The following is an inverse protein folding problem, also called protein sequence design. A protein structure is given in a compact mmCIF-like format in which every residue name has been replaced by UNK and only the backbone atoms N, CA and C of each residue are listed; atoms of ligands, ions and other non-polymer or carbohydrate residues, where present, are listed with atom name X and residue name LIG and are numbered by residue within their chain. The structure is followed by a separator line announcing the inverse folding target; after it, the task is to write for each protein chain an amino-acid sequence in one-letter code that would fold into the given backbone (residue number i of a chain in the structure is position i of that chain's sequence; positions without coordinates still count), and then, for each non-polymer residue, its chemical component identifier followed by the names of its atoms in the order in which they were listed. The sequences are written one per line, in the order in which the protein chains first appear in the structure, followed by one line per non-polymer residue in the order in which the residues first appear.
data_IF_319142846866
#
_entry.id   IF_319142846866
#
_cell.length_a   1.000
_cell.length_b   1.000
_cell.length_c   1.000
_cell.angle_alpha   90.00
_cell.angle_beta   90.00
_cell.angle_gamma   90.00
#
_symmetry.space_group_name_H-M   'P 1'
#
loop_
_entity.id
_entity.type
_entity.pdbx_description
1 polymer ?
#
# COMPACT_ATOMS: atom_id res chain seq x y z
N UNK A 1 21.60 -34.76 -15.92
CA UNK A 1 22.06 -34.85 -14.94
C UNK A 1 20.52 -34.08 -14.13
N UNK A 2 19.79 -35.28 -13.81
CA UNK A 2 18.47 -34.79 -13.10
C UNK A 2 18.92 -34.33 -11.34
N UNK A 3 18.19 -33.35 -11.40
CA UNK A 3 18.25 -33.63 -9.74
C UNK A 3 16.55 -33.97 -9.36
N UNK A 4 16.52 -34.88 -8.53
CA UNK A 4 15.10 -35.66 -8.20
C UNK A 4 15.36 -34.52 -6.66
N UNK A 5 14.14 -33.80 -6.25
CA UNK A 5 13.27 -32.80 -5.13
C UNK A 5 13.06 -34.44 -4.14
N UNK A 6 13.71 -34.54 -3.13
CA UNK A 6 13.35 -35.15 -2.04
C UNK A 6 12.21 -35.47 -1.49
N UNK A 7 11.16 -36.58 -1.55
CA UNK A 7 9.77 -36.48 -0.92
C UNK A 7 9.67 -36.04 0.60
N UNK A 8 10.44 -35.89 1.44
CA UNK A 8 10.21 -35.38 2.65
C UNK A 8 10.22 -34.67 3.48
N UNK A 9 9.68 -33.27 2.23
CA UNK A 9 10.40 -31.67 3.28
C UNK A 9 8.59 -31.47 3.51
N UNK A 10 7.59 -32.04 3.26
CA UNK A 10 6.21 -31.64 3.62
C UNK A 10 6.06 -32.14 4.87
N UNK A 11 6.44 -33.68 5.25
CA UNK A 11 6.15 -34.25 6.38
C UNK A 11 6.51 -33.81 7.99
N UNK A 12 7.25 -32.59 7.65
CA UNK A 12 8.02 -32.16 9.40
C UNK A 12 7.25 -30.82 9.83
N UNK A 13 6.37 -30.12 8.57
CA UNK A 13 5.44 -29.16 8.85
C UNK A 13 3.96 -29.31 10.02
N UNK A 14 3.89 -30.43 9.85
CA UNK A 14 2.71 -31.23 10.51
C UNK A 14 2.66 -31.40 11.93
N UNK A 15 4.13 -31.51 12.71
CA UNK A 15 4.64 -32.08 13.49
C UNK A 15 5.47 -31.30 14.98
N UNK A 16 4.72 -30.27 15.36
CA UNK A 16 5.16 -30.06 16.48
C UNK A 16 5.30 -27.84 15.64
N UNK A 17 4.42 -27.28 16.52
CA UNK A 17 4.76 -25.51 15.98
C UNK A 17 5.83 -25.21 17.02
N UNK A 18 6.42 -25.96 18.02
CA UNK A 18 7.63 -25.33 18.75
C UNK A 18 8.58 -25.10 18.21
N UNK A 19 8.36 -25.66 16.78
CA UNK A 19 10.30 -25.81 16.39
C UNK A 19 10.13 -24.84 15.27
N UNK A 20 9.87 -23.92 14.80
CA UNK A 20 9.19 -23.26 12.97
C UNK A 20 10.42 -21.85 13.89
N UNK A 21 9.92 -21.42 14.81
CA UNK A 21 10.21 -20.29 15.13
C UNK A 21 11.77 -20.46 15.70
N UNK A 22 12.64 -21.19 16.18
CA UNK A 22 14.28 -20.96 16.17
C UNK A 22 14.59 -21.21 15.03
N UNK A 23 14.22 -21.55 14.04
CA UNK A 23 14.32 -21.57 12.42
C UNK A 23 14.74 -20.29 11.68
N UNK A 24 13.04 -19.87 11.89
CA UNK A 24 13.36 -18.63 11.29
C UNK A 24 14.13 -17.59 11.71
N UNK A 25 14.46 -17.22 13.27
CA UNK A 25 15.63 -16.59 14.01
C UNK A 25 16.83 -16.90 13.71
N UNK A 26 17.37 -17.90 13.58
CA UNK A 26 18.58 -18.54 13.11
C UNK A 26 18.58 -17.91 11.73
N UNK A 27 17.62 -18.16 10.54
CA UNK A 27 17.92 -17.26 9.47
C UNK A 27 18.03 -15.74 9.31
N UNK A 28 16.95 -14.88 10.39
CA UNK A 28 17.18 -13.90 9.83
C UNK A 28 18.36 -13.40 10.85
N UNK A 29 19.32 -14.05 11.42
CA UNK A 29 20.69 -13.69 12.46
C UNK A 29 21.65 -13.80 11.62
N UNK A 30 21.45 -15.02 10.83
CA UNK A 30 22.32 -15.26 9.54
C UNK A 30 22.61 -14.17 8.60
N UNK A 31 21.33 -13.55 8.14
CA UNK A 31 20.88 -12.31 6.92
C UNK A 31 21.57 -11.47 7.72
N UNK A 32 21.64 -10.94 8.62
CA UNK A 32 22.10 -9.60 9.61
C UNK A 32 23.65 -9.44 9.76
N UNK A 33 24.23 -10.81 10.15
CA UNK A 33 25.77 -11.19 10.04
C UNK A 33 26.12 -10.63 8.62
N UNK A 34 25.84 -11.09 7.31
CA UNK A 34 26.20 -10.87 6.41
C UNK A 34 26.06 -9.53 6.25
N UNK A 35 25.15 -8.81 6.34
CA UNK A 35 24.86 -7.06 5.88
C UNK A 35 25.93 -6.42 6.79
N UNK A 36 26.18 -7.16 8.20
CA UNK A 36 27.38 -6.43 9.11
C UNK A 36 28.50 -6.69 8.28
N UNK A 37 29.20 -7.55 7.95
CA UNK A 37 30.05 -7.59 7.08
C UNK A 37 30.54 -6.67 6.00
N UNK A 38 29.35 -6.83 5.19
CA UNK A 38 29.26 -5.56 4.45
C UNK A 38 29.21 -4.27 4.38
N UNK A 39 28.78 -4.12 5.45
CA UNK A 39 28.84 -2.36 6.20
C UNK A 39 30.22 -2.41 6.24
N UNK A 40 31.19 -3.43 6.83
CA UNK A 40 32.70 -2.81 7.47
C UNK A 40 33.36 -2.72 6.06
N UNK A 41 33.40 -3.63 4.95
CA UNK A 41 33.78 -3.61 3.80
C UNK A 41 33.42 -2.17 2.91
N UNK A 42 32.55 -1.47 3.29
CA UNK A 42 31.54 -0.20 2.44
C UNK A 42 32.57 0.57 3.36
N UNK A 43 33.00 1.08 4.48
CA UNK A 43 33.70 1.89 4.81
C UNK A 43 35.46 1.67 4.52
N UNK A 44 35.81 0.69 3.85
CA UNK A 44 37.13 0.48 3.04
C UNK A 44 36.85 1.20 1.64
N UNK A 45 35.46 0.67 0.77
CA UNK A 45 35.44 1.50 -0.27
C UNK A 45 35.13 2.64 -0.48
N UNK A 46 34.41 3.60 0.70
CA UNK A 46 34.41 4.30 1.15
C UNK A 46 35.62 5.44 0.81
N UNK A 47 36.58 4.94 2.04
CA UNK A 47 37.97 5.45 1.70
C UNK A 47 39.00 5.40 0.63
N UNK A 48 38.90 4.34 -0.31
CA UNK A 48 39.25 3.88 -1.28
C UNK A 48 38.67 4.79 -2.49
N UNK A 49 37.08 5.16 -2.20
CA UNK A 49 37.06 5.97 -3.54
C UNK A 49 36.84 7.26 -3.18
N UNK A 50 36.45 7.89 -2.19
CA UNK A 50 36.04 8.78 -1.56
C UNK A 50 37.40 9.92 -1.79
N UNK A 51 36.99 11.05 -1.74
CA UNK A 51 37.92 12.52 -1.49
C UNK A 51 37.49 13.10 -0.02
N UNK A 52 38.56 13.46 0.48
CA UNK A 52 38.51 14.08 2.14
C UNK A 52 38.12 15.62 1.72
N UNK A 53 36.98 15.19 2.70
CA UNK A 53 36.30 17.01 3.20
C UNK A 53 37.11 17.76 3.75
N UNK A 54 37.12 19.04 4.42
CA UNK A 54 37.73 19.60 5.02
C UNK A 54 37.48 19.16 6.56
N UNK A 55 36.47 18.08 6.48
CA UNK A 55 35.63 18.21 7.59
C UNK A 55 36.56 17.11 8.55
N UNK A 56 37.54 16.69 7.39
CA UNK A 56 38.20 14.94 7.83
C UNK A 56 37.40 13.51 7.69
N UNK A 57 36.72 14.05 7.23
CA UNK A 57 35.53 12.96 6.57
C UNK A 57 36.08 12.57 4.85
N UNK A 58 35.03 11.35 4.37
CA UNK A 58 35.15 10.84 3.24
C UNK A 58 33.76 10.87 2.77
N UNK A 59 33.93 11.70 1.70
CA UNK A 59 32.95 11.84 0.43
C UNK A 59 32.81 11.30 -0.73
N UNK A 60 32.16 10.26 -1.25
CA UNK A 60 32.37 10.03 -2.43
C UNK A 60 30.58 10.05 -3.26
N UNK A 61 30.43 10.18 -4.47
CA UNK A 61 29.44 10.45 -5.29
C UNK A 61 28.43 8.86 -5.69
N UNK A 62 27.49 8.91 -5.43
CA UNK A 62 26.68 7.29 -5.51
C UNK A 62 27.25 6.77 -7.00
N UNK A 63 26.78 7.43 -8.25
CA UNK A 63 27.12 7.01 -9.46
C UNK A 63 28.81 6.29 -9.75
N UNK A 64 29.70 7.18 -8.74
CA UNK A 64 31.62 6.57 -8.89
C UNK A 64 31.29 5.18 -7.98
N UNK A 65 30.32 5.04 -6.79
CA UNK A 65 30.72 3.96 -5.59
C UNK A 65 29.86 2.75 -6.51
N UNK A 66 28.74 2.89 -6.99
CA UNK A 66 27.75 1.58 -7.73
C UNK A 66 28.45 1.33 -9.14
N UNK A 67 29.52 2.11 -10.33
CA UNK A 67 30.66 2.04 -11.31
C UNK A 67 31.41 1.18 -10.88
N UNK A 68 31.77 1.42 -10.02
CA UNK A 68 33.36 0.23 -9.29
C UNK A 68 33.02 -1.17 -9.84
N UNK A 69 33.47 -2.14 -10.51
CA UNK A 69 33.93 -2.78 -10.24
C UNK A 69 33.44 -4.18 -9.35
N UNK A 70 34.41 -3.80 -8.44
CA UNK A 70 34.41 -4.25 -7.02
C UNK A 70 33.68 -4.48 -5.95
N UNK A 71 32.91 -3.43 -6.28
CA UNK A 71 31.23 -2.99 -5.43
C UNK A 71 30.19 -3.80 -6.18
N UNK A 72 30.45 -3.63 -7.51
CA UNK A 72 29.24 -4.33 -8.22
C UNK A 72 29.40 -6.14 -7.74
N UNK A 73 30.58 -6.58 -7.63
CA UNK A 73 31.05 -7.93 -7.72
C UNK A 73 30.63 -8.39 -5.96
N UNK A 74 30.61 -7.43 -5.06
CA UNK A 74 30.86 -8.07 -3.50
C UNK A 74 29.35 -7.68 -2.94
N UNK A 75 28.57 -6.40 -3.13
CA UNK A 75 27.50 -6.29 -2.62
C UNK A 75 26.08 -6.85 -3.72
N UNK A 76 25.57 -7.68 -3.18
CA UNK A 76 24.54 -8.65 -3.76
C UNK A 76 23.21 -7.22 -3.85
N UNK A 77 23.32 -6.31 -2.61
CA UNK A 77 22.20 -5.26 -2.73
C UNK A 77 22.99 -3.99 -2.36
N UNK A 78 23.39 -3.26 -2.67
CA UNK A 78 24.15 -2.22 -2.74
C UNK A 78 23.35 -0.89 -1.66
N UNK A 79 21.98 -0.97 -1.99
CA UNK A 79 21.10 -0.49 -1.79
C UNK A 79 20.79 -0.64 -0.23
N UNK A 80 20.75 -1.78 0.17
CA UNK A 80 20.28 -3.00 0.95
C UNK A 80 21.16 -2.40 2.61
N UNK A 81 22.73 -2.74 1.45
CA UNK A 81 23.76 -2.42 2.43
C UNK A 81 23.99 -0.65 2.92
N UNK A 82 23.65 0.25 2.38
CA UNK A 82 23.79 1.90 2.47
C UNK A 82 22.62 1.96 3.37
N UNK A 83 21.22 1.73 3.38
CA UNK A 83 20.02 1.55 4.07
C UNK A 83 20.75 1.31 5.65
N UNK A 84 21.08 -0.22 5.39
CA UNK A 84 21.89 -0.72 7.49
C UNK A 84 23.19 0.13 7.71
N UNK A 85 23.52 0.72 6.63
CA UNK A 85 25.03 1.99 7.05
C UNK A 85 24.27 3.12 7.53
N UNK A 86 23.56 3.80 6.87
CA UNK A 86 22.40 4.67 7.20
C UNK A 86 21.98 4.71 8.75
N UNK A 87 21.07 3.18 8.45
CA UNK A 87 20.29 3.10 10.23
C UNK A 87 21.41 3.04 11.28
N UNK A 88 23.02 2.23 10.99
CA UNK A 88 23.56 2.60 12.55
C UNK A 88 24.80 3.98 12.28
N UNK A 89 24.17 4.96 11.66
CA UNK A 89 24.59 5.88 11.45
C UNK A 89 26.31 6.05 11.10
N UNK A 90 26.60 5.04 10.30
CA UNK A 90 28.11 5.23 9.57
C UNK A 90 27.84 5.75 8.77
N UNK A 91 26.93 6.31 7.73
CA UNK A 91 26.84 6.82 6.81
C UNK A 91 26.18 8.03 6.52
N UNK A 92 25.91 9.19 5.92
CA UNK A 92 24.84 10.12 5.81
C UNK A 92 24.78 10.38 4.23
N UNK A 93 23.71 10.23 3.72
CA UNK A 93 23.12 10.50 2.07
C UNK A 93 21.42 10.71 2.53
N UNK A 94 21.65 12.12 1.26
CA UNK A 94 20.04 12.89 0.96
C UNK A 94 19.23 11.34 0.59
N UNK A 95 17.66 11.13 1.02
CA UNK A 95 16.61 10.57 0.08
C UNK A 95 16.36 9.36 1.06
N UNK A 96 15.81 8.32 0.61
CA UNK A 96 15.07 7.54 1.21
C UNK A 96 15.29 6.06 0.17
N UNK A 97 16.08 6.48 -1.21
CA UNK A 97 16.44 5.41 -2.10
C UNK A 97 17.02 6.14 -3.02
N UNK A 98 18.07 4.98 -3.51
CA UNK A 98 19.03 6.04 -4.36
C UNK A 98 18.54 4.83 -6.06
N UNK A 99 18.61 5.73 -6.95
CA UNK A 99 18.45 5.19 -7.98
C UNK A 99 19.68 5.70 -9.18
N UNK A 100 20.54 4.53 -9.91
CA UNK A 100 21.33 4.69 -11.23
C UNK A 100 20.30 5.74 -12.07
N UNK A 101 21.40 6.32 -12.58
CA UNK A 101 20.60 7.74 -13.18
C UNK A 101 20.31 8.97 -12.53
N UNK A 102 19.04 9.04 -11.85
CA UNK A 102 18.77 9.82 -10.82
C UNK A 102 18.99 10.23 -9.95
N UNK A 103 20.29 9.65 -9.56
CA UNK A 103 20.72 9.68 -7.91
C UNK A 103 22.60 9.57 -7.96
N UNK A 104 22.86 9.61 -9.04
CA UNK A 104 24.78 9.75 -9.64
C UNK A 104 25.35 10.80 -8.88
N UNK A 105 24.77 12.25 -8.89
CA UNK A 105 25.41 13.19 -7.79
C UNK A 105 25.32 13.14 -6.57
N UNK A 106 23.94 12.24 -6.04
CA UNK A 106 23.91 12.38 -4.50
C UNK A 106 25.11 12.10 -3.72
N UNK A 107 25.98 12.58 -2.96
CA UNK A 107 27.26 12.88 -2.14
C UNK A 107 26.74 11.43 -0.85
N UNK A 108 27.52 10.59 -0.88
CA UNK A 108 27.27 9.92 0.48
C UNK A 108 28.63 10.20 1.42
N UNK A 109 28.15 10.72 2.28
CA UNK A 109 29.38 10.91 3.75
C UNK A 109 29.71 9.68 4.85
N UNK A 110 31.29 9.66 4.95
CA UNK A 110 31.07 8.72 6.15
C UNK A 110 31.44 9.03 7.35
N UNK A 111 30.49 8.89 8.28
CA UNK A 111 30.84 9.80 9.44
C UNK A 111 31.34 8.84 10.65
N UNK A 112 31.80 7.13 10.39
CA UNK A 112 32.51 6.71 11.50
C UNK A 112 33.94 6.33 10.85
N UNK A 113 34.90 7.03 11.20
CA UNK A 113 36.66 6.61 10.65
C UNK A 113 37.06 4.96 11.22
N UNK A 114 37.45 4.60 9.71
CA UNK A 114 37.49 3.13 10.08
C UNK A 114 38.76 2.87 11.04
N UNK A 115 38.85 2.05 12.21
CA UNK A 115 40.01 2.04 13.52
C UNK A 115 41.41 1.98 13.10
N UNK A 116 41.51 1.82 11.30
CA UNK A 116 43.11 1.49 11.62
C UNK A 116 43.73 2.36 10.05
N UNK A 117 43.05 3.01 9.71
CA UNK A 117 43.68 4.07 8.34
C UNK A 117 45.24 4.86 8.67
N UNK A 118 45.54 5.32 8.49
CA UNK A 118 47.03 6.17 8.24
C UNK A 118 46.27 7.77 8.23
N UNK A 119 46.60 8.69 8.73
CA UNK A 119 45.70 10.03 8.59
C UNK A 119 46.04 10.82 7.53
N UNK A 120 44.55 11.36 7.01
CA UNK A 120 44.79 11.80 5.55
C UNK A 120 45.60 13.01 5.55
N UNK A 121 46.52 13.41 4.37
CA UNK A 121 47.73 14.21 4.11
C UNK A 121 46.37 15.37 3.71
N UNK A 122 47.08 17.19 4.05
CA UNK A 122 45.88 17.98 3.90
C UNK A 122 45.62 18.42 2.70
N UNK A 123 44.92 18.69 2.00
CA UNK A 123 44.39 19.29 0.63
C UNK A 123 44.87 20.60 -0.03
N UNK A 124 45.14 20.54 -1.51
CA UNK A 124 45.37 22.10 -2.04
C UNK A 124 44.07 22.29 -2.78
N UNK A 125 43.81 23.87 -2.35
CA UNK A 125 42.41 24.27 -3.36
C UNK A 125 43.06 25.13 -4.40
N UNK A 126 41.72 25.85 -4.92
CA UNK A 126 41.42 25.21 -6.50
C UNK A 126 41.62 26.30 -7.46
N UNK A 127 41.37 25.80 -8.54
CA UNK A 127 41.22 26.49 -9.97
C UNK A 127 40.34 26.28 -10.90
N UNK A 128 39.86 27.30 -11.29
CA UNK A 128 38.39 27.85 -12.16
C UNK A 128 38.54 27.23 -13.21
N UNK A 129 37.44 26.46 -14.36
CA UNK A 129 36.69 27.14 -15.57
C UNK A 129 35.90 26.61 -15.85
N UNK A 130 34.62 27.31 -16.27
CA UNK A 130 34.28 27.67 -17.67
C UNK A 130 33.54 26.89 -18.18
N UNK A 131 32.51 27.64 -18.79
CA UNK A 131 31.29 26.43 -20.02
C UNK A 131 31.83 27.12 -21.53
N UNK A 132 31.29 26.14 -21.93
CA UNK A 132 30.11 26.86 -23.10
C UNK A 132 29.26 25.71 -23.32
N UNK A 133 27.98 26.40 -23.99
CA UNK A 133 26.97 26.03 -24.69
C UNK A 133 26.82 25.50 -26.14
N UNK A 134 25.70 25.20 -26.21
CA UNK A 134 25.42 24.94 -27.71
C UNK A 134 24.80 23.68 -28.47
N UNK A 135 23.81 23.03 -29.10
CA UNK A 135 23.05 23.18 -29.95
C UNK A 135 23.10 21.64 -30.60
N UNK A 136 21.56 21.43 -31.51
CA UNK A 136 20.61 20.40 -32.25
C UNK A 136 20.65 18.93 -32.10
N UNK A 137 19.33 18.68 -32.47
CA UNK A 137 18.87 17.26 -32.69
C UNK A 137 19.01 17.64 -34.58
N UNK A 138 18.71 16.81 -34.99
CA UNK A 138 17.50 15.89 -35.42
C UNK A 138 17.69 15.01 -35.78
N UNK A 139 16.82 13.55 -35.66
CA UNK A 139 16.23 12.74 -37.33
C UNK A 139 16.16 11.57 -36.62
N UNK A 140 15.14 10.40 -36.56
CA UNK A 140 14.17 9.43 -37.41
C UNK A 140 15.15 8.55 -37.93
N UNK A 141 14.83 7.09 -37.41
CA UNK A 141 14.91 5.79 -38.23
C UNK A 141 13.97 5.02 -37.84
N UNK A 142 12.89 4.78 -38.33
CA UNK A 142 12.24 3.14 -39.03
C UNK A 142 13.21 1.99 -38.72
N UNK A 143 12.29 0.82 -37.40
CA UNK A 143 12.72 -0.96 -37.97
C UNK A 143 11.45 -1.46 -37.24
N UNK A 144 11.11 -2.07 -38.86
CA UNK A 144 9.67 -3.20 -38.57
C UNK A 144 10.24 -4.37 -38.27
N UNK A 145 9.42 -5.05 -37.31
CA UNK A 145 9.34 -6.79 -37.55
C UNK A 145 10.51 -7.61 -36.98
N UNK A 146 10.34 -9.17 -36.38
CA UNK A 146 8.91 -10.11 -37.18
C UNK A 146 8.41 -10.49 -35.40
N UNK A 147 7.27 -11.17 -35.81
CA UNK A 147 6.04 -11.98 -34.97
C UNK A 147 6.74 -13.47 -34.58
N UNK A 148 6.26 -13.99 -34.08
CA UNK A 148 6.02 -15.46 -34.02
C UNK A 148 7.23 -16.02 -32.73
N UNK A 149 6.26 -16.86 -32.00
CA UNK A 149 6.70 -18.03 -30.54
C UNK A 149 5.61 -18.36 -30.10
N UNK A 150 5.12 -19.52 -30.52
CA UNK A 150 3.61 -20.53 -30.26
C UNK A 150 3.33 -20.23 -28.59
N UNK A 151 2.33 -20.25 -28.03
CA UNK A 151 1.85 -20.63 -26.35
C UNK A 151 1.39 -22.45 -26.64
N UNK A 152 1.41 -22.95 -25.94
CA UNK A 152 1.20 -24.64 -26.18
C UNK A 152 -0.38 -24.28 -25.60
N UNK A 153 -1.92 -24.97 -26.20
CA UNK A 153 -2.65 -25.25 -25.74
C UNK A 153 -2.57 -26.55 -24.92
N UNK A 154 -2.51 -26.73 -23.69
CA UNK A 154 -3.05 -28.02 -22.70
C UNK A 154 -4.43 -28.09 -22.46
N UNK A 155 -5.22 -29.45 -22.81
CA UNK A 155 -6.22 -29.48 -22.26
C UNK A 155 -6.42 -29.67 -21.04
N UNK A 156 -7.53 -28.51 -20.30
CA UNK A 156 -7.91 -28.15 -19.52
C UNK A 156 -9.10 -29.27 -19.16
N UNK A 157 -9.21 -30.46 -18.22
CA UNK A 157 -10.18 -30.97 -17.63
C UNK A 157 -11.27 -30.54 -16.92
N UNK A 158 -12.18 -30.58 -17.20
CA UNK A 158 -13.46 -30.26 -16.66
C UNK A 158 -13.32 -30.40 -15.11
N UNK A 159 -12.78 -30.19 -14.02
CA UNK A 159 -13.17 -30.65 -12.51
C UNK A 159 -14.87 -30.27 -11.83
N UNK A 160 -15.39 -31.25 -11.81
CA UNK A 160 -16.45 -31.53 -11.15
C UNK A 160 -16.79 -31.05 -9.94
N UNK A 161 -17.35 -30.13 -9.41
CA UNK A 161 -17.25 -29.13 -8.46
C UNK A 161 -18.56 -29.63 -7.09
N UNK A 162 -17.79 -29.91 -6.29
CA UNK A 162 -18.54 -30.41 -4.72
C UNK A 162 -19.83 -29.59 -4.34
N UNK A 163 -20.61 -30.25 -4.04
CA UNK A 163 -21.75 -29.31 -3.37
C UNK A 163 -21.11 -27.89 -2.08
N UNK A 164 -19.95 -28.10 -1.60
CA UNK A 164 -19.65 -26.86 -1.22
C UNK A 164 -19.43 -25.91 -1.71
N UNK A 165 -18.69 -26.18 -3.07
CA UNK A 165 -18.84 -25.02 -4.07
C UNK A 165 -19.95 -24.43 -4.94
N UNK A 166 -21.01 -24.85 -4.48
CA UNK A 166 -22.55 -24.41 -4.77
C UNK A 166 -23.11 -23.18 -4.08
N UNK A 167 -22.54 -22.50 -2.88
CA UNK A 167 -22.50 -21.30 -2.22
C UNK A 167 -21.60 -20.49 -2.93
N UNK A 168 -21.88 -20.60 -4.49
CA UNK A 168 -21.77 -19.26 -5.34
C UNK A 168 -21.91 -18.03 -4.84
N UNK A 169 -21.10 -17.05 -4.68
CA UNK A 169 -21.26 -15.78 -3.89
C UNK A 169 -22.26 -15.25 -5.24
N UNK A 170 -23.72 -14.74 -5.19
CA UNK A 170 -24.25 -14.04 -5.87
C UNK A 170 -23.44 -13.07 -7.23
N UNK A 171 -23.32 -13.44 -8.57
CA UNK A 171 -22.54 -12.81 -9.59
C UNK A 171 -23.06 -11.93 -10.15
N UNK A 172 -24.58 -11.96 -9.47
CA UNK A 172 -25.29 -10.58 -10.38
C UNK A 172 -25.63 -9.47 -9.28
N UNK A 173 -25.48 -8.37 -9.83
CA UNK A 173 -25.69 -7.05 -9.26
C UNK A 173 -27.21 -7.10 -8.51
N UNK A 174 -27.11 -7.22 -7.23
CA UNK A 174 -29.07 -7.47 -6.77
C UNK A 174 -29.55 -5.76 -7.13
N UNK A 175 -30.37 -5.82 -7.29
CA UNK A 175 -31.50 -4.60 -7.19
C UNK A 175 -31.46 -3.69 -6.47
N UNK A 176 -31.00 -4.53 -5.01
CA UNK A 176 -31.45 -3.89 -3.67
C UNK A 176 -29.75 -3.40 -3.64
N UNK A 177 -28.48 -3.95 -3.68
CA UNK A 177 -27.27 -3.17 -3.73
C UNK A 177 -27.56 -2.13 -4.34
N UNK A 178 -27.24 -1.66 -5.93
CA UNK A 178 -27.35 -0.94 -6.82
C UNK A 178 -28.47 -0.26 -6.23
N UNK A 179 -29.37 0.30 -5.78
CA UNK A 179 -30.04 1.19 -4.79
C UNK A 179 -29.59 1.26 -3.74
N UNK A 180 -28.70 0.83 -2.69
CA UNK A 180 -28.11 1.35 -1.73
C UNK A 180 -26.98 1.93 -1.98
N UNK A 181 -25.86 1.66 -3.37
CA UNK A 181 -25.07 2.29 -3.79
C UNK A 181 -25.64 3.99 -4.12
N UNK A 182 -26.64 3.38 -4.87
CA UNK A 182 -27.21 4.61 -5.42
C UNK A 182 -27.90 6.02 -4.90
N UNK A 183 -28.03 5.29 -3.77
CA UNK A 183 -28.49 6.39 -1.89
C UNK A 183 -27.30 7.07 -1.70
N UNK A 184 -25.80 6.22 -2.05
CA UNK A 184 -24.34 6.66 -1.36
C UNK A 184 -24.03 7.90 -2.47
N UNK A 185 -24.53 7.18 -4.08
CA UNK A 185 -23.62 8.17 -4.74
C UNK A 185 -24.80 9.70 -5.31
N UNK A 186 -25.62 9.87 -4.37
CA UNK A 186 -26.81 10.76 -4.52
C UNK A 186 -25.82 11.47 -3.15
N UNK A 187 -25.35 10.94 -2.39
CA UNK A 187 -25.42 11.82 -1.00
C UNK A 187 -23.90 12.73 -1.51
N UNK A 188 -23.31 13.73 -0.51
CA UNK A 188 -22.45 14.77 -0.52
C UNK A 188 -20.78 13.95 -0.38
N UNK A 189 -20.24 14.69 -1.27
CA UNK A 189 -18.33 13.80 -0.98
C UNK A 189 -17.90 13.36 0.12
N UNK A 190 -18.36 14.40 1.04
CA UNK A 190 -18.13 14.22 2.51
C UNK A 190 -18.25 12.60 3.16
N UNK A 191 -19.19 12.68 2.99
CA UNK A 191 -20.33 11.82 3.42
C UNK A 191 -20.03 10.60 2.80
N UNK A 192 -19.71 10.50 1.30
CA UNK A 192 -19.00 9.40 0.57
C UNK A 192 -17.38 8.90 1.10
N UNK A 193 -17.07 9.69 1.34
CA UNK A 193 -15.48 9.65 2.42
C UNK A 193 -15.93 9.07 3.63
N UNK A 194 -16.92 9.38 4.54
CA UNK A 194 -17.05 9.09 5.57
C UNK A 194 -17.87 7.59 5.58
N UNK A 195 -18.76 7.13 4.63
CA UNK A 195 -18.75 5.61 4.47
C UNK A 195 -17.66 4.92 4.16
N UNK A 196 -16.99 5.02 3.20
CA UNK A 196 -15.76 4.75 2.76
C UNK A 196 -14.89 4.30 4.13
N UNK A 197 -14.63 5.13 4.82
CA UNK A 197 -13.98 5.32 6.13
C UNK A 197 -14.38 4.10 6.84
N UNK A 198 -15.77 4.22 7.27
CA UNK A 198 -16.29 3.34 8.17
C UNK A 198 -16.58 2.27 7.75
N UNK A 199 -16.51 1.76 6.28
CA UNK A 199 -16.53 0.03 5.85
C UNK A 199 -14.69 0.04 5.94
N UNK A 200 -13.72 0.45 5.47
CA UNK A 200 -12.66 -0.06 5.68
C UNK A 200 -11.32 0.69 6.43
N UNK A 201 -11.82 1.31 7.32
CA UNK A 201 -10.72 1.99 8.09
C UNK A 201 -9.78 1.06 8.80
N UNK A 202 -10.06 -0.22 8.84
CA UNK A 202 -8.81 -1.14 9.58
C UNK A 202 -7.97 -1.66 8.02
N UNK A 203 -8.41 -1.91 7.16
CA UNK A 203 -8.19 -2.59 6.11
C UNK A 203 -6.87 -1.63 5.58
N UNK A 204 -7.21 -0.15 5.77
CA UNK A 204 -6.40 1.12 5.05
C UNK A 204 -5.34 1.21 5.96
N UNK A 205 -4.97 0.26 6.80
CA UNK A 205 -3.73 0.95 8.05
C UNK A 205 -3.73 2.29 8.17
N UNK A 206 -2.66 2.89 7.74
CA UNK A 206 -2.14 3.95 7.74
C UNK A 206 -2.83 4.94 6.40
N UNK A 207 -3.31 4.90 5.68
CA UNK A 207 -3.54 5.36 4.39
C UNK A 207 -4.76 5.69 4.84
N UNK A 208 -5.80 5.53 5.55
CA UNK A 208 -6.69 6.23 5.99
C UNK A 208 -6.95 7.96 5.86
N UNK A 209 -5.73 8.45 6.36
CA UNK A 209 -5.57 9.77 6.05
C UNK A 209 -5.48 10.25 5.04
N UNK A 210 -5.19 9.54 3.34
CA UNK A 210 -5.16 9.76 2.06
C UNK A 210 -6.66 10.24 1.73
N UNK A 211 -7.33 9.79 2.37
CA UNK A 211 -9.32 9.63 1.89
C UNK A 211 -9.11 11.24 1.73
N UNK A 212 -9.05 12.14 3.53
CA UNK A 212 -9.24 13.78 3.06
C UNK A 212 -8.78 14.04 2.50
N UNK A 213 -7.43 13.93 2.26
CA UNK A 213 -6.59 14.31 1.04
C UNK A 213 -6.93 14.32 -0.37
N UNK A 214 -7.44 13.00 -0.71
CA UNK A 214 -8.10 12.63 -1.76
C UNK A 214 -9.12 13.20 -2.36
N UNK A 215 -9.96 13.58 -1.49
CA UNK A 215 -11.41 14.03 -1.21
C UNK A 215 -11.13 15.68 -1.86
N UNK A 216 -10.23 16.55 -1.28
CA UNK A 216 -10.07 18.06 -1.20
C UNK A 216 -9.43 17.94 -2.29
N UNK A 217 -8.45 16.78 -3.17
CA UNK A 217 -7.71 17.53 -4.60
C UNK A 217 -9.00 16.54 -5.71
N UNK A 218 -9.84 15.86 -5.41
CA UNK A 218 -10.62 15.69 -6.27
C UNK A 218 -12.05 16.94 -6.50
N UNK A 219 -12.24 17.51 -4.99
CA UNK A 219 -13.50 18.75 -5.40
C UNK A 219 -12.60 19.82 -5.96
N UNK A 220 -11.82 19.92 -6.05
CA UNK A 220 -10.58 21.21 -6.36
C UNK A 220 -10.37 20.72 -8.13
N UNK A 221 -10.17 19.16 -8.54
CA UNK A 221 -10.22 18.93 -9.97
C UNK A 221 -11.30 19.23 -10.70
N UNK A 222 -12.60 18.65 -9.55
CA UNK A 222 -14.38 19.08 -10.27
C UNK A 222 -14.36 20.06 -10.27
N UNK A 223 -13.99 21.39 -9.48
CA UNK A 223 -14.56 22.48 -9.68
C UNK A 223 -13.48 23.55 -10.98
N UNK A 224 -12.36 22.97 -11.38
CA UNK A 224 -11.00 23.76 -12.36
C UNK A 224 -11.70 23.22 -13.23
N UNK A 225 -12.36 22.39 -13.50
CA UNK A 225 -12.70 21.74 -14.94
C UNK A 225 -14.30 21.57 -15.51
N UNK A 226 -15.48 21.55 -14.30
CA UNK A 226 -16.68 21.92 -14.66
C UNK A 226 -16.47 23.31 -15.34
N UNK A 227 -17.32 23.22 -16.00
CA UNK A 227 -17.81 24.68 -17.20
C UNK A 227 -19.90 25.07 -16.51
N UNK A 228 -19.60 24.54 -15.27
CA UNK A 228 -21.20 24.31 -14.60
C UNK A 228 -21.23 24.13 -13.12
N UNK A 229 -22.38 24.35 -12.31
CA UNK A 229 -22.48 24.03 -10.94
C UNK A 229 -22.27 22.86 -10.30
N UNK A 230 -21.76 21.62 -10.89
CA UNK A 230 -21.91 20.31 -10.45
C UNK A 230 -20.13 20.03 -9.98
N UNK A 231 -20.23 20.34 -8.25
CA UNK A 231 -18.87 20.20 -8.00
C UNK A 231 -18.54 18.43 -7.42
N UNK A 232 -19.30 18.05 -8.11
CA UNK A 232 -19.65 16.50 -6.86
C UNK A 232 -19.01 15.30 -7.90
N UNK A 233 -18.93 15.39 -8.70
CA UNK A 233 -18.65 14.45 -10.02
C UNK A 233 -17.97 14.76 -10.95
N UNK A 234 -17.30 13.83 -11.81
CA UNK A 234 -16.55 14.19 -12.41
C UNK A 234 -16.70 13.41 -14.08
N UNK A 235 -16.74 13.58 -15.34
CA UNK A 235 -17.08 13.00 -16.33
C UNK A 235 -15.84 11.94 -16.62
N UNK A 236 -15.74 11.06 -17.81
CA UNK A 236 -14.94 10.11 -17.54
C UNK A 236 -13.04 10.44 -18.48
N UNK A 237 -13.34 12.00 -18.64
CA UNK A 237 -11.92 12.60 -19.26
C UNK A 237 -11.23 13.10 -18.15
N UNK A 238 -11.92 13.48 -17.25
CA UNK A 238 -11.89 14.69 -16.04
C UNK A 238 -11.25 13.77 -15.26
N UNK A 239 -12.37 12.40 -14.94
CA UNK A 239 -11.35 10.91 -13.68
C UNK A 239 -10.49 10.34 -14.54
N UNK A 240 -10.37 10.64 -15.72
CA UNK A 240 -8.85 10.10 -16.52
C UNK A 240 -7.55 10.52 -15.55
N UNK A 241 -7.87 12.22 -16.15
CA UNK A 241 -7.08 12.94 -16.01
C UNK A 241 -6.70 13.06 -14.51
N UNK A 242 -7.59 12.97 -13.70
CA UNK A 242 -7.15 12.80 -11.64
C UNK A 242 -6.59 11.58 -11.71
N UNK A 243 -7.25 10.30 -11.70
CA UNK A 243 -6.53 9.29 -11.73
C UNK A 243 -4.87 9.20 -12.27
N UNK A 244 -4.61 9.79 -13.23
CA UNK A 244 -3.05 10.28 -13.89
C UNK A 244 -2.37 10.71 -12.56
N UNK A 245 -2.76 11.80 -12.30
CA UNK A 245 -2.04 12.92 -10.91
C UNK A 245 -2.30 12.50 -9.64
N UNK A 246 -2.97 11.13 -9.19
CA UNK A 246 -3.00 10.92 -8.00
C UNK A 246 -3.72 9.68 -7.96
N UNK A 247 -3.30 8.77 -8.87
CA UNK A 247 -3.23 7.23 -8.66
C UNK A 247 -1.97 7.11 -9.52
N UNK A 248 -1.67 5.43 -9.86
CA UNK A 248 -1.01 4.88 -10.55
C UNK A 248 -0.99 4.96 -12.00
N UNK A 249 0.05 5.10 -12.38
CA UNK A 249 0.35 5.28 -14.50
C UNK A 249 -0.80 3.59 -14.80
N UNK A 250 -1.60 4.28 -15.81
CA UNK A 250 -2.08 3.28 -16.65
C UNK A 250 -2.15 3.80 -17.98
N UNK A 251 -2.37 2.82 -18.55
CA UNK A 251 -2.43 3.16 -20.43
C UNK A 251 -4.12 3.80 -20.48
N UNK A 252 -4.10 4.37 -21.47
CA UNK A 252 -5.15 4.82 -21.94
C UNK A 252 -6.32 3.61 -22.16
N UNK A 253 -6.09 2.71 -22.77
CA UNK A 253 -7.24 1.34 -22.91
C UNK A 253 -7.56 0.80 -21.63
N UNK A 254 -6.80 0.89 -20.36
CA UNK A 254 -6.99 0.22 -19.39
C UNK A 254 -7.55 1.18 -18.06
N UNK A 255 -7.34 2.11 -18.41
CA UNK A 255 -8.13 3.52 -17.48
C UNK A 255 -9.64 3.70 -18.26
N UNK A 256 -9.43 3.91 -19.17
CA UNK A 256 -11.02 3.48 -20.29
C UNK A 256 -11.57 2.60 -19.41
N UNK A 257 -11.02 1.44 -19.60
CA UNK A 257 -11.83 -0.45 -19.42
C UNK A 257 -12.50 -0.13 -17.90
N UNK A 258 -10.99 -0.15 -16.86
CA UNK A 258 -11.45 0.49 -15.45
C UNK A 258 -12.55 1.27 -14.86
N UNK A 259 -12.73 2.57 -15.69
CA UNK A 259 -13.57 3.66 -15.05
C UNK A 259 -14.55 3.07 -15.62
N UNK A 260 -14.98 2.55 -17.35
CA UNK A 260 -15.87 1.86 -17.42
C UNK A 260 -17.32 1.03 -16.12
N UNK A 261 -15.88 -0.36 -15.83
CA UNK A 261 -16.23 -1.08 -14.60
C UNK A 261 -16.86 -0.75 -13.25
N UNK A 262 -16.20 0.65 -13.11
CA UNK A 262 -16.49 1.13 -12.00
C UNK A 262 -17.20 2.19 -11.58
N UNK A 263 -17.84 2.58 -12.88
CA UNK A 263 -19.01 3.74 -13.53
C UNK A 263 -20.40 2.60 -13.22
N UNK A 264 -20.85 2.38 -11.63
CA UNK A 264 -21.94 1.54 -11.45
C UNK A 264 -22.99 1.13 -11.46
N UNK A 265 -23.37 2.21 -11.55
CA UNK A 265 -24.78 2.96 -11.69
C UNK A 265 -24.98 3.31 -13.45
N UNK A 266 -23.41 3.85 -14.43
CA UNK A 266 -23.68 3.85 -15.76
C UNK A 266 -24.26 5.14 -16.25
N UNK A 267 -23.94 5.95 -15.44
CA UNK A 267 -24.49 7.41 -15.56
C UNK A 267 -23.35 8.72 -16.47
N UNK A 268 -22.06 7.54 -16.37
CA UNK A 268 -20.77 8.38 -17.64
C UNK A 268 -19.77 9.36 -16.98
N UNK A 269 -20.30 9.19 -15.41
CA UNK A 269 -19.63 10.42 -14.64
C UNK A 269 -19.00 9.47 -13.13
N UNK A 270 -18.04 9.60 -12.46
CA UNK A 270 -17.28 9.22 -11.47
C UNK A 270 -17.59 10.39 -10.29
N UNK A 271 -18.06 9.27 -9.38
CA UNK A 271 -18.62 10.07 -7.98
C UNK A 271 -17.18 9.94 -6.98
N UNK A 272 -17.21 10.54 -6.21
CA UNK A 272 -15.91 10.38 -5.11
C UNK A 272 -15.87 8.60 -5.24
N UNK A 273 -16.83 8.28 -4.70
CA UNK A 273 -16.85 6.86 -4.43
C UNK A 273 -16.68 5.92 -4.86
N UNK A 274 -16.64 5.85 -6.61
CA UNK A 274 -16.41 5.29 -7.11
C UNK A 274 -14.84 5.54 -7.77
N UNK A 275 -13.87 6.92 -7.13
CA UNK A 275 -12.89 7.08 -7.34
C UNK A 275 -12.38 5.82 -6.35
N UNK A 276 -12.89 6.34 -4.94
CA UNK A 276 -11.99 5.56 -4.28
C UNK A 276 -12.08 3.91 -3.93
N UNK A 277 -13.62 3.03 -4.66
CA UNK A 277 -13.16 2.02 -5.13
C UNK A 277 -12.29 1.23 -6.26
N UNK A 278 -11.83 2.53 -7.03
CA UNK A 278 -10.71 2.52 -7.70
C UNK A 278 -9.19 2.49 -7.30
N UNK A 279 -9.27 3.63 -6.76
CA UNK A 279 -8.02 3.95 -6.07
C UNK A 279 -7.73 2.90 -4.86
N UNK A 280 -8.17 2.21 -4.33
CA UNK A 280 -7.95 1.11 -2.94
C UNK A 280 -8.47 -0.59 -3.72
N UNK A 281 -8.77 -0.50 -4.93
CA UNK A 281 -9.12 -1.87 -5.57
C UNK A 281 -8.15 -3.01 -5.26
N UNK A 282 -7.61 -3.09 -5.13
CA UNK A 282 -6.45 -4.34 -4.78
C UNK A 282 -6.52 -4.40 -3.01
N UNK A 283 -7.09 -3.87 -2.19
CA UNK A 283 -6.91 -3.66 -1.13
C UNK A 283 -8.50 -4.71 -0.69
N UNK A 284 -9.38 -3.72 -1.58
CA UNK A 284 -10.84 -4.00 -1.25
C UNK A 284 -11.01 -5.51 -1.47
N UNK A 285 -10.42 -6.08 -2.74
CA UNK A 285 -10.26 -7.24 -3.07
C UNK A 285 -10.24 -8.37 -2.60
N UNK A 286 -8.96 -8.00 -2.01
CA UNK A 286 -8.09 -9.16 -0.88
C UNK A 286 -8.60 -8.79 0.52
N UNK A 287 -9.50 -7.89 0.83
CA UNK A 287 -10.72 -8.45 2.15
C UNK A 287 -11.84 -9.11 1.58
N UNK A 288 -12.54 -8.77 0.15
CA UNK A 288 -13.61 -9.86 -0.51
C UNK A 288 -12.99 -11.23 -0.33
N UNK A 289 -12.15 -11.24 -1.01
CA UNK A 289 -11.49 -12.81 -1.09
C UNK A 289 -11.30 -13.63 0.31
N UNK A 290 -10.64 -12.85 1.14
CA UNK A 290 -10.42 -13.18 2.56
C UNK A 290 -11.98 -13.67 3.61
N UNK A 291 -13.17 -12.52 3.18
CA UNK A 291 -14.04 -12.81 3.80
C UNK A 291 -14.82 -13.97 2.84
N UNK A 292 -14.91 -14.04 1.82
CA UNK A 292 -15.87 -14.77 1.61
C UNK A 292 -14.45 -16.70 1.11
N UNK A 293 -13.58 -16.56 2.11
CA UNK A 293 -12.47 -17.78 1.55
C UNK A 293 -12.31 -18.44 0.42
N UNK A 294 -12.21 -17.48 -0.44
CA UNK A 294 -11.67 -17.39 -1.97
C UNK A 294 -10.43 -16.99 -2.61
N UNK A 295 -10.10 -18.23 -3.06
CA UNK A 295 -9.07 -17.45 -3.82
C UNK A 295 -9.11 -16.55 -4.85
N UNK A 296 -8.26 -15.18 -4.97
CA UNK A 296 -8.22 -14.29 -5.48
C UNK A 296 -8.40 -15.00 -7.09
N UNK A 297 -9.24 -14.62 -8.47
CA UNK A 297 -9.29 -15.35 -9.48
C UNK A 297 -8.16 -13.90 -10.92
N UNK A 298 -8.36 -12.71 -10.16
CA UNK A 298 -7.42 -12.21 -10.85
C UNK A 298 -5.89 -11.93 -10.11
N UNK A 299 -5.38 -11.06 -11.33
CA UNK A 299 -3.97 -11.08 -10.62
C UNK A 299 -3.97 -9.65 -10.29
N UNK A 300 -3.81 -9.94 -8.65
CA UNK A 300 -3.98 -9.33 -7.99
C UNK A 300 -2.59 -7.92 -7.87
N UNK A 301 -1.19 -8.59 -8.32
CA UNK A 301 0.22 -7.90 -8.80
C UNK A 301 -0.34 -6.71 -9.30
N UNK A 302 0.65 -5.75 -9.38
CA UNK A 302 1.27 -4.50 -10.52
C UNK A 302 0.08 -3.38 -10.17
N UNK A 303 -0.55 -3.59 -8.55
CA UNK A 303 -1.42 -2.71 -7.82
C UNK A 303 -3.10 -2.69 -8.72
N UNK A 304 -3.08 -4.03 -9.07
CA UNK A 304 -4.53 -4.22 -9.92
C UNK A 304 -4.49 -3.61 -11.21
N UNK A 305 -3.79 -2.97 -11.44
CA UNK A 305 -4.44 -2.21 -12.94
C UNK A 305 -4.40 -3.14 -14.08
N UNK A 306 -5.44 -2.56 -14.65
CA UNK A 306 -6.12 -3.29 -16.17
C UNK A 306 -7.11 -4.69 -15.58
N UNK A 307 -7.08 -4.77 -14.07
CA UNK A 307 -8.33 -5.68 -13.92
C UNK A 307 -9.73 -4.77 -13.87
N UNK A 308 -10.91 -5.55 -14.29
CA UNK A 308 -11.95 -5.35 -14.70
C UNK A 308 -12.78 -6.16 -14.76
N UNK A 309 -14.23 -5.86 -14.60
CA UNK A 309 -15.16 -7.03 -14.19
C UNK A 309 -15.35 -7.20 -12.69
N UNK A 310 -14.87 -6.34 -11.80
CA UNK A 310 -14.42 -6.52 -10.26
C UNK A 310 -15.49 -5.48 -9.58
N UNK A 311 -16.43 -4.72 -10.48
CA UNK A 311 -17.36 -3.49 -9.65
C UNK A 311 -18.05 -4.33 -8.63
N UNK A 312 -18.32 -5.57 -8.85
CA UNK A 312 -19.42 -5.85 -8.36
C UNK A 312 -19.17 -6.36 -7.03
N UNK A 313 -17.65 -7.51 -7.26
CA UNK A 313 -17.24 -7.38 -5.63
C UNK A 313 -16.90 -6.08 -4.87
N UNK A 314 -16.48 -5.32 -5.77
CA UNK A 314 -15.88 -3.99 -5.26
C UNK A 314 -17.34 -3.29 -4.16
N UNK A 315 -18.42 -3.14 -4.84
CA UNK A 315 -19.51 -2.86 -4.62
C UNK A 315 -19.95 -3.80 -3.32
N UNK A 316 -20.42 -5.54 -3.44
CA UNK A 316 -20.59 -5.79 -2.51
C UNK A 316 -19.41 -5.80 -0.97
N UNK A 317 -18.66 -5.56 -0.90
CA UNK A 317 -17.05 -5.61 0.20
C UNK A 317 -17.74 -4.19 0.40
N UNK A 318 -17.79 -2.67 -0.08
CA UNK A 318 -18.37 -1.48 0.07
C UNK A 318 -19.30 -1.25 1.30
N UNK A 319 -20.79 -2.61 0.71
CA UNK A 319 -21.78 -2.62 1.57
C UNK A 319 -21.56 -3.47 2.51
N UNK A 320 -20.99 -4.48 2.91
CA UNK A 320 -20.67 -5.45 3.87
C UNK A 320 -20.24 -4.37 5.19
N UNK A 321 -20.66 -3.67 5.59
CA UNK A 321 -20.08 -2.98 6.82
C UNK A 321 -19.75 -3.72 7.59
N UNK A 322 -18.54 -3.95 8.58
CA UNK A 322 -18.39 -4.85 9.90
C UNK A 322 -19.50 -4.66 10.54
N UNK A 323 -19.53 -5.89 10.55
CA UNK A 323 -21.38 -6.09 11.94
C UNK A 323 -20.61 -6.10 13.00
N UNK A 324 -21.26 -5.40 13.80
CA UNK A 324 -20.87 -4.59 15.22
C UNK A 324 -19.41 -3.84 15.82
N UNK A 325 -19.25 -2.54 14.27
CA UNK A 325 -18.11 -1.93 14.40
C UNK A 325 -18.92 -0.70 15.98
N UNK A 326 -17.49 -0.91 16.71
CA UNK A 326 -17.39 -0.17 17.88
C UNK A 326 -18.42 0.96 17.30
N UNK A 327 -19.04 1.64 18.45
CA UNK A 327 -19.66 2.87 18.14
C UNK A 327 -18.83 3.76 18.61
N UNK A 328 -17.89 4.08 19.77
CA UNK A 328 -17.13 4.52 19.96
C UNK A 328 -16.53 5.25 18.72
N UNK A 329 -15.93 3.99 17.86
CA UNK A 329 -15.19 4.13 16.50
C UNK A 329 -15.98 5.19 15.49
N UNK A 330 -16.74 4.94 15.63
CA UNK A 330 -18.41 5.44 14.73
C UNK A 330 -18.24 6.67 14.87
N UNK A 331 -18.62 6.94 16.36
CA UNK A 331 -18.48 8.43 16.42
C UNK A 331 -17.09 9.38 16.84
N UNK A 332 -16.47 8.97 16.50
CA UNK A 332 -15.08 9.28 16.38
C UNK A 332 -14.84 9.38 14.61
N UNK A 333 -15.11 8.58 13.98
CA UNK A 333 -15.14 8.76 12.40
C UNK A 333 -16.29 10.07 12.05
N UNK A 334 -17.23 9.97 12.46
CA UNK A 334 -18.06 11.02 12.45
C UNK A 334 -17.76 12.47 12.67
N UNK A 335 -17.27 12.33 14.48
CA UNK A 335 -16.16 13.55 14.95
C UNK A 335 -15.71 14.13 14.00
N UNK A 336 -14.30 13.30 13.49
CA UNK A 336 -13.32 13.60 12.60
C UNK A 336 -13.67 13.90 11.13
N UNK A 337 -14.83 13.32 10.71
CA UNK A 337 -15.63 14.20 9.12
C UNK A 337 -16.37 15.49 9.12
N UNK A 338 -16.92 15.70 10.36
CA UNK A 338 -17.16 16.81 10.76
C UNK A 338 -16.80 18.14 10.68
N UNK A 339 -14.83 17.96 11.66
CA UNK A 339 -14.22 18.90 11.91
C UNK A 339 -13.56 19.37 10.63
N UNK A 340 -13.41 18.37 9.54
CA UNK A 340 -13.02 17.99 8.43
C UNK A 340 -13.08 19.19 7.40
N UNK A 341 -14.93 18.98 7.36
CA UNK A 341 -15.97 19.91 6.92
C UNK A 341 -16.27 20.85 7.62
N UNK A 342 -15.99 21.49 8.85
CA UNK A 342 -16.30 22.39 9.45
C UNK A 342 -15.11 23.45 8.94
N UNK A 343 -14.00 22.68 8.84
CA UNK A 343 -12.83 23.50 8.66
C UNK A 343 -12.28 23.87 7.14
N UNK A 344 -13.01 22.85 6.31
CA UNK A 344 -12.88 23.84 4.99
C UNK A 344 -13.86 24.58 4.92
N UNK A 345 -15.58 24.30 5.57
CA UNK A 345 -16.34 25.39 4.86
C UNK A 345 -15.47 26.75 5.56
N UNK A 346 -15.07 27.16 6.74
CA UNK A 346 -14.17 27.73 7.38
C UNK A 346 -13.08 28.72 6.18
N UNK A 347 -12.47 27.41 5.67
CA UNK A 347 -11.65 28.48 4.52
C UNK A 347 -12.18 28.96 3.74
N UNK A 348 -13.02 28.54 2.70
CA UNK A 348 -14.12 28.75 1.60
C UNK A 348 -14.53 30.16 2.54
N UNK A 349 -15.14 30.29 3.24
CA UNK A 349 -15.94 31.63 3.70
C UNK A 349 -14.57 32.46 3.67
N UNK A 350 -13.41 32.27 3.72
CA UNK A 350 -12.52 33.67 4.16
C UNK A 350 -11.61 33.59 2.66
N UNK A 351 -11.39 32.51 2.01
CA UNK A 351 -11.05 32.50 0.35
C UNK A 351 -12.24 33.69 0.25
N UNK A 352 -13.40 33.46 -0.01
CA UNK A 352 -14.30 34.34 -0.73
C UNK A 352 -14.38 35.69 -0.40
N UNK A 353 -14.00 35.62 1.53
CA UNK A 353 -13.84 37.32 1.76
C UNK A 353 -12.56 38.09 1.36
N UNK A 354 -11.52 37.09 1.03
CA UNK A 354 -10.59 37.96 0.79
C UNK A 354 -10.66 38.08 -0.35
N UNK A 355 -11.55 37.54 -1.34
CA UNK A 355 -11.24 38.19 -2.86
C UNK A 355 -12.43 39.36 -3.06
N UNK A 356 -13.15 39.91 -1.94
CA UNK A 356 -13.65 40.83 -1.72
C UNK A 356 -12.77 42.11 -1.86
N UNK A 357 -11.83 41.69 -1.71
CA UNK A 357 -10.86 42.72 -1.08
C UNK A 357 -11.16 44.10 0.22
N UNK A 358 -10.45 44.98 0.21
CA UNK A 358 -10.18 45.94 1.03
C UNK A 358 -10.17 45.56 2.60
N UNK A 359 -10.04 46.33 3.93
CA UNK A 359 -9.68 46.38 5.10
C UNK A 359 -9.75 44.77 5.65
N UNK A 360 -10.97 44.44 5.46
CA UNK A 360 -12.15 43.33 5.59
C UNK A 360 -11.48 41.98 5.01
N UNK A 361 -11.20 42.08 3.31
CA UNK A 361 -10.80 41.04 2.94
C UNK A 361 -9.36 40.69 3.32
N UNK A 362 -8.40 41.78 3.68
CA UNK A 362 -7.08 41.83 4.13
C UNK A 362 -6.98 40.68 5.27
N UNK A 363 -8.21 41.33 6.38
CA UNK A 363 -8.22 40.52 7.36
C UNK A 363 -8.52 38.82 7.54
N UNK A 364 -9.48 39.18 6.27
CA UNK A 364 -9.60 37.47 6.13
C UNK A 364 -8.56 36.67 5.04
N UNK A 365 -7.78 37.55 4.66
CA UNK A 365 -6.46 36.71 4.15
C UNK A 365 -5.40 36.21 5.00
N UNK A 366 -5.19 37.21 6.37
CA UNK A 366 -4.36 36.92 7.10
C UNK A 366 -5.19 35.89 8.23
N UNK A 367 -6.45 35.55 8.46
CA UNK A 367 -6.89 34.54 9.19
C UNK A 367 -6.50 33.07 8.11
N UNK A 368 -6.45 33.57 7.20
CA UNK A 368 -6.81 31.98 6.41
C UNK A 368 -5.13 31.88 6.30
N UNK A 369 -4.47 32.77 6.14
CA UNK A 369 -2.77 32.42 6.20
C UNK A 369 -2.59 31.76 8.21
N UNK A 370 -3.50 32.31 9.00
CA UNK A 370 -2.99 31.76 10.15
C UNK A 370 -3.98 30.46 10.29
N UNK A 371 -5.30 29.97 9.54
CA UNK A 371 -5.69 28.97 9.56
C UNK A 371 -4.73 27.78 8.96
N UNK A 372 -4.47 27.66 7.78
CA UNK A 372 -3.39 27.04 7.28
C UNK A 372 -1.76 26.89 7.23
N UNK A 373 -1.21 27.87 8.14
CA UNK A 373 -0.10 27.98 8.96
C UNK A 373 -0.32 27.28 10.32
N UNK A 374 -1.23 27.65 10.72
CA UNK A 374 -1.34 27.46 12.19
C UNK A 374 -1.44 26.28 12.96
N UNK A 375 -2.12 26.13 13.93
CA UNK A 375 -1.93 25.20 15.06
C UNK A 375 -3.29 24.14 14.95
N UNK A 376 -2.68 22.76 14.17
CA UNK A 376 -3.20 21.98 13.87
C UNK A 376 -3.81 20.93 15.66
N UNK A 377 -3.96 21.40 16.19
CA UNK A 377 -3.54 20.85 17.74
C UNK A 377 -5.65 20.26 17.67
N UNK A 378 -6.11 20.90 17.65
CA UNK A 378 -7.89 20.33 17.20
C UNK A 378 -8.08 19.35 16.42
N UNK A 379 -7.50 19.03 15.38
CA UNK A 379 -7.15 18.10 14.53
C UNK A 379 -7.20 16.98 14.46
N UNK A 380 -5.35 17.73 15.51
CA UNK A 380 -4.62 16.52 15.79
C UNK A 380 -4.98 15.42 17.06
N UNK A 381 -5.93 16.28 18.04
CA UNK A 381 -6.36 15.16 18.90
C UNK A 381 -7.47 15.24 18.43
N UNK A 382 -8.49 15.21 17.81
CA UNK A 382 -9.50 14.49 16.98
C UNK A 382 -8.99 13.47 16.06
N UNK A 383 -7.93 13.31 15.26
CA UNK A 383 -6.83 12.08 14.71
C UNK A 383 -6.57 11.12 15.96
N UNK A 384 -5.98 11.60 17.22
CA UNK A 384 -5.27 10.92 18.22
C UNK A 384 -6.68 10.24 18.92
N UNK A 385 -7.85 10.78 19.07
CA UNK A 385 -9.16 10.25 19.37
C UNK A 385 -9.39 9.40 18.76
N UNK A 386 -9.78 9.35 17.40
CA UNK A 386 -9.73 8.24 16.35
C UNK A 386 -8.93 6.94 16.28
N UNK A 387 -7.53 7.54 16.48
CA UNK A 387 -6.10 6.57 16.27
C UNK A 387 -7.02 5.65 17.66
N UNK A 388 -7.00 6.11 18.62
CA UNK A 388 -7.34 5.44 20.23
C UNK A 388 -8.37 4.54 20.30
N UNK A 389 -9.63 4.74 19.51
CA UNK A 389 -10.63 4.29 18.97
C UNK A 389 -10.21 3.12 18.64
N UNK A 390 -9.49 3.31 17.30
CA UNK A 390 -9.41 2.08 16.18
C UNK A 390 -8.42 1.27 17.29
N UNK A 391 -7.73 1.29 17.95
CA UNK A 391 -6.57 0.53 18.72
C UNK A 391 -7.70 -0.36 19.43
N UNK A 392 -8.48 0.75 20.06
CA UNK A 392 -9.14 -0.21 21.36
C UNK A 392 -10.12 -0.83 20.63
N UNK A 393 -10.92 -0.73 19.12
CA UNK A 393 -11.83 -1.63 18.70
C UNK A 393 -10.99 -3.16 17.93
N UNK A 394 -9.60 -2.79 17.28
CA UNK A 394 -8.54 -4.06 16.91
C UNK A 394 -8.44 -4.58 18.02
N UNK A 395 -7.88 -4.08 19.23
CA UNK A 395 -7.58 -4.84 20.44
C UNK A 395 -9.33 -5.95 20.82
N UNK A 396 -9.94 -5.60 21.15
CA UNK A 396 -11.59 -6.00 21.16
C UNK A 396 -11.75 -7.29 20.11
N UNK A 397 -11.83 -6.43 18.76
CA UNK A 397 -11.85 -8.01 17.51
C UNK A 397 -10.66 -8.45 17.60
N UNK A 398 -9.60 -8.89 18.06
CA UNK A 398 -8.62 -9.51 18.47
C UNK A 398 -8.64 -10.81 19.70
N UNK A 399 -9.44 -9.88 20.85
CA UNK A 399 -9.76 -10.53 21.89
C UNK A 399 -10.98 -12.25 21.68
N UNK A 400 -12.24 -11.36 20.16
CA UNK A 400 -12.88 -12.07 20.21
C UNK A 400 -12.86 -13.16 18.92
N UNK A 401 -11.63 -12.70 18.47
CA UNK A 401 -10.79 -13.91 17.32
C UNK A 401 -10.58 -14.72 18.03
N UNK A 402 -9.41 -14.50 19.19
CA UNK A 402 -8.89 -15.65 19.97
C UNK A 402 -10.02 -16.34 20.62
N UNK A 403 -11.17 -15.69 21.49
CA UNK A 403 -12.11 -16.34 21.81
C UNK A 403 -12.95 -17.65 21.50
N UNK A 404 -13.16 -16.79 19.86
CA UNK A 404 -14.13 -17.76 18.68
C UNK A 404 -12.91 -18.95 18.33
N UNK A 405 -11.74 -18.68 18.08
CA UNK A 405 -10.57 -19.97 18.12
C UNK A 405 -10.65 -20.54 18.73
N UNK A 406 -10.12 -20.17 20.23
CA UNK A 406 -10.70 -21.66 21.36
C UNK A 406 -11.24 -22.37 21.47
N UNK A 407 -12.75 -21.07 21.42
CA UNK A 407 -13.79 -22.28 21.06
C UNK A 407 -14.56 -23.06 20.13
N UNK A 408 -13.88 -22.96 18.85
CA UNK A 408 -13.77 -23.63 17.51
C UNK A 408 -12.57 -25.20 18.55
N UNK A 409 -11.56 -24.86 18.89
CA UNK A 409 -10.78 -26.13 19.05
C UNK A 409 -11.15 -26.60 20.19
N UNK A 410 -11.61 -26.02 21.12
CA UNK A 410 -12.49 -27.12 22.25
C UNK A 410 -13.52 -27.60 21.86
N UNK A 411 -14.46 -27.48 20.82
CA UNK A 411 -15.68 -27.90 20.20
C UNK A 411 -15.09 -28.97 19.47
N UNK A 412 -14.20 -28.90 18.92
CA UNK A 412 -13.35 -29.57 17.82
C UNK A 412 -12.41 -30.77 18.67
N UNK A 413 -12.02 -30.30 19.69
CA UNK A 413 -11.62 -31.63 20.89
C UNK A 413 -12.71 -32.14 21.57
N UNK A 414 -13.37 -32.15 21.83
CA UNK A 414 -14.82 -32.83 22.26
C UNK A 414 -15.57 -33.62 21.31
N UNK A 415 -15.76 -33.15 20.37
CA UNK A 415 -15.52 -34.13 18.91
C UNK A 415 -14.96 -35.29 18.62
N UNK A 416 -13.64 -34.74 18.85
CA UNK A 416 -12.66 -35.79 18.66
C UNK A 416 -12.61 -36.79 19.65
N UNK A 417 -12.93 -36.40 20.88
CA UNK A 417 -12.71 -37.50 22.43
C UNK A 417 -14.08 -37.97 22.04
N UNK A 418 -15.65 -37.55 21.64
CA UNK A 418 -16.63 -38.37 21.48
C UNK A 418 -15.98 -39.50 20.48
N UNK A 419 -15.93 -39.47 19.39
CA UNK A 419 -15.73 -39.63 18.17
C UNK A 419 -14.52 -41.05 18.55
N UNK A 420 -13.79 -40.55 19.02
CA UNK A 420 -12.93 -41.99 20.29
C UNK A 420 -13.62 -42.87 20.93
N UNK A 421 -14.36 -42.19 21.72
CA UNK A 421 -15.09 -43.42 23.04
C UNK A 421 -16.34 -43.63 21.83
N UNK A 422 -16.71 -43.21 20.88
CA UNK A 422 -17.58 -44.27 19.93
C UNK A 422 -16.84 -45.57 19.48
N UNK A 423 -15.25 -45.11 18.69
CA UNK A 423 -14.84 -46.33 18.37
C UNK A 423 -14.24 -47.13 19.13
N UNK A 424 -14.00 -46.57 20.50
CA UNK A 424 -13.81 -47.81 21.56
C UNK A 424 -14.67 -48.43 22.46
N UNK A 425 -15.73 -48.11 22.07
CA UNK A 425 -17.05 -49.26 22.25
C UNK A 425 -17.16 -49.83 21.00
N UNK A 426 -17.44 -49.40 19.84
CA UNK A 426 -17.16 -50.07 18.86
C UNK A 426 -16.98 -51.57 18.91
N UNK A 427 -15.04 -51.25 18.88
CA UNK A 427 -14.06 -52.25 19.16
C UNK A 427 -14.46 -53.22 20.24
N UNK A 428 -15.11 -52.33 21.10
CA UNK A 428 -15.29 -53.61 22.84
C UNK A 428 -16.22 -54.63 22.37
N UNK A 429 -17.56 -54.40 21.66
CA UNK A 429 -18.21 -54.97 21.02
C UNK A 429 -17.80 -55.87 20.06
N UNK A 430 -16.90 -55.90 19.49
CA UNK A 430 -16.40 -56.76 18.41
C UNK A 430 -15.82 -57.91 19.11
N UNK A 431 -15.23 -57.53 20.38
CA UNK A 431 -14.68 -58.20 20.73
C UNK A 431 -15.71 -59.04 21.93
N UNK A 432 -16.67 -58.92 22.64
CA UNK A 432 -17.56 -59.39 22.85
C UNK A 432 -18.46 -60.81 22.22
N UNK A 433 -18.45 -60.07 20.83
CA UNK A 433 -18.99 -61.09 20.12
C UNK A 433 -18.24 -62.15 19.75
N UNK A 434 -16.94 -62.61 20.08
CA UNK A 434 -15.83 -63.05 19.46
C UNK A 434 -15.77 -64.28 20.56
N UNK A 435 -16.44 -63.91 21.51
CA UNK A 435 -16.04 -65.53 22.68
C UNK A 435 -17.51 -65.56 22.75
#
# INVERSE_FOLDING_TARGET
VEYGLIPGFWACLLWSPSLVVPCLVAAMAALSAKVDEEVEELKKDLVRLGRGNASGQYEVEYGVLFDDEKVEQFYEALMGTLKAAKKKGVVAFEGQMLLKGAHDKVIITLLEAPSDAPAPAPAAAPAAEEAPAAAAAPAAAAAAAPAAAAASSSPFKPRMKTAAEMMIPPTEKTPEMLASFQAINSSHPDKMGEFFLKSFIFALGDSWKDVPALLKAFRKHASDTSSGENDVTMNHIQASAFLQSFGKTRTGSERKAELTDVDIDNDGQISFIEYLLLHYKVMILTEYYKRYELTPEEDLSNDGIGIVNVGHKLVDELLTLPKGMDPALEAAIEQFTEEQKARAEKIDKLKKKAEAGGVKGMAAKNELIILESGDQTEMNRVELTLMAAKRKAEKRRGSQILAAQKAKAEAELKAAHEAQRAKMAARRAMFEKKN
#
